data_IF_492993998891
#
_entry.id   IF_492993998891
#
_cell.length_a   1.000
_cell.length_b   1.000
_cell.length_c   1.000
_cell.angle_alpha   90.00
_cell.angle_beta   90.00
_cell.angle_gamma   90.00
#
_symmetry.space_group_name_H-M   'P 1'
#
loop_
_entity.id
_entity.type
_entity.pdbx_description
1 polymer ?
#
# COMPACT_ATOMS: atom_id res chain seq x y z
N UNK A 1 14.35 -13.96 -0.54
CA UNK A 1 14.14 -14.81 -2.02
C UNK A 1 13.32 -13.88 -2.87
N UNK A 2 14.12 -13.89 -4.42
CA UNK A 2 13.59 -13.15 -5.70
C UNK A 2 12.40 -13.84 -5.59
N UNK A 3 11.01 -12.37 -5.61
CA UNK A 3 9.67 -12.99 -6.11
C UNK A 3 9.23 -13.23 -4.45
N UNK A 4 9.71 -12.94 -3.79
CA UNK A 4 8.81 -13.05 -2.31
C UNK A 4 8.68 -11.79 -1.67
N UNK A 5 7.41 -11.85 -1.27
CA UNK A 5 7.31 -10.47 -0.47
C UNK A 5 7.28 -11.26 1.24
N UNK A 6 7.30 -10.09 2.08
CA UNK A 6 7.35 -10.21 3.34
C UNK A 6 6.26 -9.19 4.38
N UNK A 7 5.77 -10.23 4.99
CA UNK A 7 4.63 -9.99 5.82
C UNK A 7 4.64 -9.19 7.10
N UNK A 8 5.24 -7.66 6.89
CA UNK A 8 5.91 -6.95 8.36
C UNK A 8 4.83 -6.86 9.27
N UNK A 9 3.63 -7.14 9.38
CA UNK A 9 2.98 -6.76 10.28
C UNK A 9 1.30 -7.41 10.18
N UNK A 10 0.59 -8.49 10.86
CA UNK A 10 0.11 -9.45 10.27
C UNK A 10 -1.21 -8.86 10.83
N UNK A 11 -2.57 -9.01 10.39
CA UNK A 11 -3.84 -8.49 10.21
C UNK A 11 -4.94 -9.02 9.23
N UNK A 12 -6.33 -8.65 9.66
CA UNK A 12 -7.82 -9.06 8.97
C UNK A 12 -8.23 -8.26 9.19
N UNK A 13 -8.10 -6.47 8.72
CA UNK A 13 -8.86 -5.84 8.74
C UNK A 13 -8.85 -5.11 7.13
N UNK A 14 -7.84 -4.86 7.10
CA UNK A 14 -7.09 -4.54 5.84
C UNK A 14 -5.76 -4.69 5.00
N UNK A 15 -5.11 -5.06 3.63
CA UNK A 15 -3.66 -5.02 3.67
C UNK A 15 -3.62 -3.69 2.82
N UNK A 16 -2.05 -3.51 3.21
CA UNK A 16 -1.45 -2.59 2.85
C UNK A 16 -0.31 -2.99 1.73
N UNK A 17 -0.13 -3.06 1.03
CA UNK A 17 0.77 -3.54 0.04
C UNK A 17 1.75 -1.99 -0.01
N UNK A 18 2.92 -2.17 0.27
CA UNK A 18 3.91 -1.31 -0.33
C UNK A 18 5.26 -1.49 -0.29
N UNK A 19 6.21 -1.04 -0.53
CA UNK A 19 7.95 -1.86 -1.13
C UNK A 19 8.69 -0.22 -1.06
N UNK A 20 10.18 -0.52 -0.59
CA UNK A 20 11.05 0.52 -0.48
C UNK A 20 10.73 1.50 0.92
N UNK A 21 11.28 2.24 0.80
CA UNK A 21 11.29 3.58 2.31
C UNK A 21 9.59 3.54 2.40
N UNK A 22 8.75 3.61 1.53
CA UNK A 22 7.44 3.94 2.08
C UNK A 22 7.03 2.54 3.02
N UNK A 23 7.40 1.46 3.17
CA UNK A 23 7.28 0.08 3.97
C UNK A 23 7.25 1.16 5.25
N UNK A 24 8.79 1.96 5.61
CA UNK A 24 8.73 2.49 6.88
C UNK A 24 8.09 3.64 7.30
N UNK A 25 7.15 4.25 6.56
CA UNK A 25 5.88 5.28 6.70
C UNK A 25 5.22 4.28 7.19
N UNK A 26 4.42 3.59 6.35
CA UNK A 26 3.69 2.17 6.47
C UNK A 26 3.54 1.47 8.13
N UNK A 27 4.79 1.41 8.16
CA UNK A 27 5.02 1.08 9.92
C UNK A 27 4.48 2.25 10.98
N UNK A 28 5.12 3.21 10.52
CA UNK A 28 4.34 4.11 11.29
C UNK A 28 3.54 4.52 11.53
N UNK A 29 2.75 4.86 10.48
CA UNK A 29 1.19 4.79 10.20
C UNK A 29 0.33 4.01 10.97
N UNK A 30 0.70 2.62 11.21
CA UNK A 30 0.61 1.48 11.87
C UNK A 30 0.47 1.49 13.30
N UNK A 31 1.40 1.78 13.54
CA UNK A 31 1.20 2.40 14.76
C UNK A 31 0.84 3.51 15.38
N UNK A 32 0.44 4.41 14.84
CA UNK A 32 -0.38 5.73 14.98
C UNK A 32 -1.62 5.65 16.06
N UNK A 33 -1.78 6.53 17.08
CA UNK A 33 -2.73 6.38 17.81
C UNK A 33 -4.67 6.04 16.97
N UNK A 34 -4.24 6.76 15.98
CA UNK A 34 -5.90 6.50 14.94
C UNK A 34 -5.93 5.62 14.50
N UNK A 35 -5.06 4.39 14.55
CA UNK A 35 -5.32 3.08 13.58
C UNK A 35 -5.16 1.95 14.93
N UNK A 36 -4.58 2.31 15.92
CA UNK A 36 -4.65 1.13 16.97
C UNK A 36 -5.65 0.02 16.97
N UNK A 37 -6.64 0.37 16.48
CA UNK A 37 -8.20 -0.28 17.18
C UNK A 37 -7.94 -1.15 15.85
N UNK A 38 -7.46 -0.87 14.76
CA UNK A 38 -7.93 -2.03 13.70
C UNK A 38 -6.75 -2.80 13.44
N UNK A 39 -6.68 -3.88 12.81
CA UNK A 39 -5.94 -4.68 12.49
C UNK A 39 -5.84 -4.98 10.98
N UNK A 40 -4.49 -4.53 10.70
CA UNK A 40 -3.64 -4.22 9.62
C UNK A 40 -2.48 -5.06 9.44
N UNK A 41 -3.09 -5.80 7.63
CA UNK A 41 -1.84 -6.37 7.58
C UNK A 41 -0.89 -5.63 6.43
N UNK A 42 0.54 -6.26 6.75
CA UNK A 42 1.29 -4.90 5.77
C UNK A 42 2.33 -5.85 4.82
N UNK A 43 2.16 -6.01 3.87
CA UNK A 43 2.84 -6.71 2.80
C UNK A 43 4.24 -5.89 2.52
N UNK A 44 5.65 -5.74 2.41
CA UNK A 44 6.80 -5.37 2.03
C UNK A 44 7.08 -6.61 0.64
N UNK A 45 6.58 -5.65 -0.57
CA UNK A 45 6.83 -6.42 -1.76
C UNK A 45 8.58 -6.86 -1.91
N UNK A 46 9.57 -6.34 -1.08
CA UNK A 46 10.87 -6.72 -1.43
C UNK A 46 11.48 -6.33 -3.21
N UNK A 47 10.65 -7.41 -3.89
CA UNK A 47 10.94 -7.15 -5.14
C UNK A 47 9.90 -6.60 -6.17
N UNK A 48 10.06 -6.14 -6.82
CA UNK A 48 8.64 -5.51 -7.63
C UNK A 48 8.88 -6.03 -9.12
N UNK A 49 9.81 -6.68 -9.38
CA UNK A 49 9.82 -7.73 -10.64
C UNK A 49 10.38 -9.04 -10.64
N UNK A 50 9.68 -10.07 -10.28
CA UNK A 50 8.68 -10.44 -10.23
C UNK A 50 8.06 -9.65 -9.19
N UNK A 51 6.50 -9.70 -8.98
CA UNK A 51 5.70 -9.60 -7.87
C UNK A 51 5.02 -10.43 -7.45
N UNK A 52 5.09 -11.24 -6.07
CA UNK A 52 4.41 -11.58 -5.34
C UNK A 52 3.14 -11.79 -5.10
N UNK A 53 2.40 -11.89 -5.81
CA UNK A 53 0.81 -11.99 -6.44
C UNK A 53 -0.20 -13.07 -5.23
N UNK A 54 0.80 -13.69 -5.53
CA UNK A 54 0.24 -14.87 -4.59
C UNK A 54 0.04 -14.98 -2.94
N UNK A 55 1.36 -14.06 -2.62
CA UNK A 55 0.82 -13.16 -0.90
C UNK A 55 -0.02 -12.52 -0.94
N UNK A 56 -0.43 -11.07 -1.79
CA UNK A 56 -1.28 -10.51 -1.82
C UNK A 56 -2.67 -10.72 -1.77
N UNK A 57 -2.94 -12.13 -3.02
CA UNK A 57 -4.11 -12.65 -2.91
C UNK A 57 -4.50 -12.90 -1.75
N UNK A 58 -3.64 -14.37 -1.23
CA UNK A 58 -3.29 -14.54 0.30
C UNK A 58 -4.23 -14.00 1.18
N UNK A 59 -3.40 -12.74 1.51
CA UNK A 59 -4.11 -11.85 2.67
C UNK A 59 -5.54 -11.21 2.57
N UNK A 60 -5.61 -10.98 0.54
CA UNK A 60 -6.86 -10.30 0.21
C UNK A 60 -8.14 -11.26 0.76
N UNK A 61 -7.77 -12.39 0.71
CA UNK A 61 -9.22 -13.38 1.11
C UNK A 61 -9.26 -13.24 2.39
N UNK A 62 -8.30 -12.66 2.97
CA UNK A 62 -8.74 -12.78 4.80
C UNK A 62 -9.48 -11.48 5.05
N UNK A 63 -8.56 -10.15 4.53
CA UNK A 63 -9.21 -8.53 4.59
C UNK A 63 -10.12 -8.09 3.77
N UNK A 64 -10.25 -8.78 2.51
CA UNK A 64 -10.96 -7.71 1.61
C UNK A 64 -10.91 -6.11 1.35
N UNK A 65 -9.94 -5.72 1.89
CA UNK A 65 -9.38 -4.68 1.53
C UNK A 65 -7.91 -3.95 0.85
N UNK A 66 -7.99 -3.54 -0.04
CA UNK A 66 -6.36 -3.38 -0.66
C UNK A 66 -5.64 -2.12 -0.16
N UNK A 67 -4.96 -1.56 -0.28
CA UNK A 67 -4.75 0.06 -0.48
C UNK A 67 -2.85 -0.01 -0.58
N UNK A 68 -2.43 0.20 -1.51
CA UNK A 68 -1.21 0.26 -1.87
C UNK A 68 -0.26 2.17 -1.85
N UNK A 69 0.58 1.59 -0.96
CA UNK A 69 1.26 3.06 -1.08
C UNK A 69 2.54 3.00 -1.49
N UNK A 70 2.97 4.10 -2.19
CA UNK A 70 4.46 4.11 -2.71
C UNK A 70 4.69 5.41 -2.71
N UNK A 71 5.94 5.40 -3.30
CA UNK A 71 6.58 7.34 -3.39
C UNK A 71 6.33 7.42 -4.41
N UNK A 72 6.55 6.97 -5.88
CA UNK A 72 6.18 7.36 -7.06
C UNK A 72 5.26 7.67 -7.57
N UNK A 73 4.88 8.45 -8.21
CA UNK A 73 3.92 8.83 -9.28
C UNK A 73 2.70 7.96 -10.04
N UNK A 74 1.63 7.52 -10.18
CA UNK A 74 0.64 6.94 -9.87
C UNK A 74 0.56 6.20 -11.52
N UNK A 75 1.00 7.06 -12.50
CA UNK A 75 1.80 7.17 -13.73
C UNK A 75 2.21 5.72 -13.83
N UNK A 76 1.69 4.81 -14.98
CA UNK A 76 2.91 3.35 -15.05
C UNK A 76 3.57 2.93 -13.79
N UNK A 77 3.09 2.72 -13.01
CA UNK A 77 3.49 2.72 -11.89
C UNK A 77 3.73 1.07 -11.08
N UNK A 78 4.09 0.74 -10.34
CA UNK A 78 4.15 -0.28 -9.13
C UNK A 78 2.80 -0.73 -8.74
N UNK A 79 2.24 0.33 -8.29
CA UNK A 79 0.89 0.73 -7.03
C UNK A 79 -0.20 0.19 -8.11
N UNK A 80 0.03 0.92 -9.62
CA UNK A 80 -1.14 0.72 -10.60
C UNK A 80 -1.33 -0.75 -10.86
N UNK A 81 0.31 -0.84 -11.25
CA UNK A 81 -0.30 -2.36 -11.97
C UNK A 81 -0.27 -3.26 -10.94
N UNK A 82 -0.05 -3.42 -9.27
CA UNK A 82 -0.41 -4.51 -8.46
C UNK A 82 -1.99 -4.33 -8.37
N UNK A 83 -2.89 -3.00 -8.38
CA UNK A 83 -4.53 -2.68 -7.96
C UNK A 83 -4.75 -3.33 -9.96
N UNK A 84 -4.52 -3.25 -10.93
CA UNK A 84 -4.85 -3.56 -12.04
C UNK A 84 -5.10 -5.14 -12.02
N UNK A 85 -3.77 -5.98 -11.27
CA UNK A 85 -3.64 -7.23 -11.36
C UNK A 85 -4.99 -7.66 -10.18
N UNK A 86 -5.08 -7.64 -9.66
CA UNK A 86 -5.95 -7.26 -8.57
C UNK A 86 -7.53 -7.86 -8.83
N UNK A 87 -7.36 -6.53 -9.31
CA UNK A 87 -9.08 -5.97 -9.92
C UNK A 87 -9.26 -7.21 -11.33
N UNK A 88 -8.24 -7.54 -12.35
CA UNK A 88 -8.38 -8.16 -13.26
C UNK A 88 -8.59 -10.02 -13.15
N UNK A 89 -8.40 -10.12 -11.15
CA UNK A 89 -8.34 -11.62 -10.63
C UNK A 89 -9.91 -11.64 -10.09
N UNK A 90 -9.55 -12.78 -9.73
CA UNK A 90 -10.73 -13.34 -9.05
C UNK A 90 -11.15 -12.58 -7.75
N UNK A 91 -10.33 -12.11 -7.06
CA UNK A 91 -10.29 -11.75 -5.89
C UNK A 91 -11.58 -10.34 -5.83
N UNK A 92 -11.43 -9.67 -7.40
CA UNK A 92 -11.89 -8.31 -7.47
C UNK A 92 -13.62 -8.53 -6.82
N UNK A 93 -14.24 -9.76 -6.81
CA UNK A 93 -15.57 -9.79 -6.53
C UNK A 93 -15.41 -10.56 -5.25
N UNK A 94 -14.42 -10.16 -4.67
CA UNK A 94 -14.38 -10.58 -2.53
C UNK A 94 -13.89 -9.25 -2.11
N UNK A 95 -13.77 -8.50 -3.04
CA UNK A 95 -13.35 -7.06 -2.52
C UNK A 95 -14.48 -6.37 -1.61
N UNK A 96 -14.34 -5.14 -0.45
CA UNK A 96 -15.08 -5.10 -0.05
C UNK A 96 -15.88 -3.42 -0.37
N UNK A 97 -14.50 -3.13 -1.36
CA UNK A 97 -14.40 -1.82 -1.13
C UNK A 97 -13.32 -1.46 -2.39
N UNK A 98 -13.69 -0.42 -3.35
CA UNK A 98 -12.28 -0.11 -4.51
C UNK A 98 -11.43 -0.02 -3.66
N UNK A 99 -9.89 -0.60 -4.18
CA UNK A 99 -8.80 -0.44 -3.99
C UNK A 99 -8.51 0.88 -3.91
N UNK A 100 -7.08 1.13 -3.44
CA UNK A 100 -6.76 2.36 -3.26
C UNK A 100 -5.17 2.50 -2.89
N UNK A 101 -4.80 3.70 -3.98
CA UNK A 101 -3.64 3.91 -3.88
C UNK A 101 -3.36 5.25 -3.53
N UNK A 102 -2.02 4.92 -2.33
CA UNK A 102 -1.43 6.70 -2.07
C UNK A 102 -0.43 6.28 -2.60
N UNK A 103 0.03 7.32 -3.71
CA UNK A 103 1.48 7.66 -4.02
C UNK A 103 1.97 9.18 -3.68
N UNK A 104 3.02 9.79 -4.70
CA UNK A 104 3.84 10.47 -5.01
C UNK A 104 2.54 11.74 -5.85
N UNK A 105 2.96 13.14 -5.78
CA UNK A 105 2.04 13.65 -6.40
C UNK A 105 3.01 13.96 -7.97
N UNK A 106 2.32 13.94 -9.48
CA UNK A 106 2.69 13.43 -10.47
C UNK A 106 3.41 14.91 -11.02
N UNK A 107 4.44 15.41 -10.41
CA UNK A 107 5.41 16.63 -10.78
C UNK A 107 6.29 16.07 -10.55
N UNK A 108 7.74 17.26 -11.12
CA UNK A 108 9.23 16.98 -10.98
C UNK A 108 9.34 17.34 -9.54
N UNK A 109 10.55 16.45 -8.83
CA UNK A 109 11.04 16.47 -7.87
C UNK A 109 11.34 18.26 -7.39
N UNK A 110 10.57 18.68 -6.51
CA UNK A 110 11.44 20.23 -5.74
C UNK A 110 12.79 19.82 -5.66
N UNK A 111 13.75 21.41 -6.02
CA UNK A 111 15.19 21.02 -4.71
C UNK A 111 15.17 21.31 -3.36
N UNK A 112 14.15 22.07 -3.58
CA UNK A 112 14.31 22.49 -1.65
C UNK A 112 13.53 21.23 -1.00
N UNK A 113 14.06 20.82 0.38
CA UNK A 113 13.62 19.76 1.17
C UNK A 113 11.98 19.96 1.33
N UNK A 114 11.66 20.90 1.99
CA UNK A 114 10.23 21.43 2.05
C UNK A 114 9.52 20.86 1.35
N UNK A 115 9.51 21.12 0.08
CA UNK A 115 8.69 21.07 -1.36
C UNK A 115 8.70 19.47 -1.35
N UNK A 116 9.99 18.74 -1.21
CA UNK A 116 9.84 17.00 -1.89
C UNK A 116 8.81 17.09 -0.61
N UNK A 117 8.56 16.75 0.81
CA UNK A 117 7.53 16.60 1.69
C UNK A 117 6.71 16.94 1.17
N UNK A 118 6.17 17.56 0.53
CA UNK A 118 4.64 18.01 -0.41
C UNK A 118 4.29 17.36 -0.98
N UNK A 119 5.41 16.25 -2.00
CA UNK A 119 5.37 15.34 -3.14
C UNK A 119 5.34 14.09 -2.70
N UNK A 120 5.76 13.64 -1.58
CA UNK A 120 5.80 12.52 -1.04
C UNK A 120 4.97 11.69 -0.04
N UNK A 121 4.12 10.99 -0.19
CA UNK A 121 3.50 10.92 0.79
C UNK A 121 4.03 10.63 2.10
N UNK A 122 3.08 10.63 3.08
CA UNK A 122 3.05 11.10 4.72
C UNK A 122 2.72 9.92 5.84
N UNK A 123 2.76 10.29 6.71
CA UNK A 123 2.03 9.02 7.36
C UNK A 123 0.60 9.48 7.66
N UNK A 124 0.14 10.79 8.06
CA UNK A 124 -0.88 11.37 7.54
C UNK A 124 -1.51 10.54 6.19
N UNK A 125 -1.27 11.26 4.84
CA UNK A 125 -2.02 10.04 3.86
C UNK A 125 -2.49 8.82 4.28
N UNK A 126 -1.20 8.22 5.27
CA UNK A 126 -1.77 6.68 5.12
C UNK A 126 -3.24 6.51 6.07
N UNK A 127 -2.74 7.21 7.38
CA UNK A 127 -4.05 6.99 8.21
C UNK A 127 -4.80 7.11 7.97
N UNK A 128 -4.93 8.22 7.15
CA UNK A 128 -6.51 8.85 6.12
C UNK A 128 -6.56 8.02 5.36
N UNK A 129 -6.37 7.47 4.31
CA UNK A 129 -6.56 6.61 3.49
C UNK A 129 -7.06 5.29 4.50
N UNK A 130 -6.68 4.31 5.21
CA UNK A 130 -7.30 2.96 5.91
C UNK A 130 -7.99 3.91 6.47
N UNK A 131 -8.22 5.16 7.38
CA UNK A 131 -9.72 5.54 8.36
C UNK A 131 -10.96 5.67 6.88
N UNK A 132 -10.92 5.96 5.91
CA UNK A 132 -11.48 6.15 4.65
C UNK A 132 -12.17 5.25 4.33
N UNK A 133 -11.59 3.77 3.76
CA UNK A 133 -11.90 2.48 3.57
C UNK A 133 -12.42 1.65 4.88
N UNK A 134 -12.34 1.86 5.69
CA UNK A 134 -12.75 0.95 7.13
C UNK A 134 -13.88 1.72 8.19
#
# INVERSE_FOLDING_TARGET
MLGKANIASEGKDITIVSYSNMVNVAKEAIAAEELKNYSIELIDLQTVSPIDYDTIKTSLKKTKKLLVCQEAPSNSSVGTTVISKIVESELFQELEIAPKLVSGLHSPMPSAKHLELNVIPQVEDITNAVKSML
#
